data_IF_710486905729
#
_entry.id   IF_710486905729
#
_cell.length_a   1.000
_cell.length_b   1.000
_cell.length_c   1.000
_cell.angle_alpha   90.00
_cell.angle_beta   90.00
_cell.angle_gamma   90.00
#
_symmetry.space_group_name_H-M   'P 1'
#
loop_
_entity.id
_entity.type
_entity.pdbx_description
1 polymer ?
#
# COMPACT_ATOMS: atom_id res chain seq x y z
N UNK A 1 39.06 27.01 -2.85
CA UNK A 1 37.64 26.87 -3.30
C UNK A 1 37.49 25.97 -3.16
N UNK A 2 36.96 24.78 -2.46
CA UNK A 2 36.33 23.89 -2.76
C UNK A 2 35.05 24.16 -2.08
N UNK A 3 33.54 23.83 -2.25
CA UNK A 3 32.44 24.49 -1.76
C UNK A 3 32.26 23.22 -0.84
N UNK A 4 31.55 23.70 0.19
CA UNK A 4 30.62 23.46 1.06
C UNK A 4 29.55 23.21 -0.23
N UNK A 5 28.95 22.18 0.49
CA UNK A 5 27.59 21.83 0.83
C UNK A 5 27.22 20.04 0.85
N UNK A 6 27.27 19.51 1.88
CA UNK A 6 26.78 18.17 2.23
C UNK A 6 25.32 18.66 2.89
N UNK A 7 24.73 18.51 2.15
CA UNK A 7 23.56 18.39 2.54
C UNK A 7 22.90 17.28 3.02
N UNK A 8 22.75 17.08 4.19
CA UNK A 8 22.69 15.79 4.75
C UNK A 8 21.28 15.20 5.20
N UNK A 9 20.67 15.28 4.07
CA UNK A 9 19.09 14.45 3.90
C UNK A 9 19.41 13.32 4.89
N UNK A 10 18.65 13.71 5.93
CA UNK A 10 18.34 12.81 7.17
C UNK A 10 17.08 11.72 6.74
N UNK A 11 17.77 10.59 6.18
CA UNK A 11 16.32 9.85 5.69
C UNK A 11 16.18 9.22 7.40
N UNK A 12 14.81 9.11 7.38
CA UNK A 12 13.90 8.06 7.91
C UNK A 12 14.15 7.01 7.89
N UNK A 13 14.55 6.03 8.46
CA UNK A 13 14.41 4.68 8.11
C UNK A 13 13.34 4.53 9.21
N UNK A 14 12.09 4.12 8.75
CA UNK A 14 10.61 3.11 8.95
C UNK A 14 10.98 1.83 8.89
N UNK A 15 11.51 1.09 9.60
CA UNK A 15 11.89 -0.61 9.74
C UNK A 15 10.08 -0.53 10.11
N UNK A 16 9.02 -0.92 8.84
CA UNK A 16 7.63 -1.36 9.20
C UNK A 16 7.64 -2.82 8.64
N UNK A 17 8.18 -3.96 9.77
CA UNK A 17 8.23 -5.09 9.43
C UNK A 17 6.59 -5.68 8.74
N UNK A 18 6.48 -6.27 8.02
CA UNK A 18 5.26 -6.65 7.60
C UNK A 18 5.00 -8.31 7.33
N UNK A 19 4.41 -8.92 8.62
CA UNK A 19 4.16 -10.11 9.59
C UNK A 19 3.43 -10.68 8.56
N UNK A 20 3.59 -11.64 7.68
CA UNK A 20 3.11 -12.41 6.94
C UNK A 20 3.10 -14.10 7.94
N UNK A 21 1.74 -14.12 8.17
CA UNK A 21 1.37 -15.60 8.68
C UNK A 21 0.51 -16.14 7.72
N UNK A 22 0.94 -17.37 7.15
CA UNK A 22 0.18 -18.41 6.15
C UNK A 22 -0.63 -19.11 7.02
N UNK A 23 -1.48 -19.25 6.72
CA UNK A 23 -2.47 -20.76 7.12
C UNK A 23 -2.61 -21.64 8.50
N UNK A 24 -3.44 -21.90 8.12
CA UNK A 24 -4.06 -22.77 9.39
C UNK A 24 -5.63 -23.22 9.38
N UNK A 25 -5.93 -24.12 8.44
CA UNK A 25 -7.09 -24.61 8.18
C UNK A 25 -7.95 -24.99 9.41
N UNK A 26 -8.92 -24.49 9.72
CA UNK A 26 -10.47 -25.93 10.78
C UNK A 26 -11.46 -26.02 9.99
N UNK A 27 -12.08 -27.09 10.16
CA UNK A 27 -13.09 -27.52 8.91
C UNK A 27 -14.40 -27.78 9.52
N UNK A 28 -15.10 -27.67 8.34
CA UNK A 28 -16.81 -27.87 8.45
C UNK A 28 -17.13 -28.85 9.97
N UNK A 29 -18.48 -28.27 10.13
CA UNK A 29 -19.67 -29.17 10.49
C UNK A 29 -20.69 -28.72 10.27
N UNK A 30 -21.84 -28.37 9.35
CA UNK A 30 -23.31 -29.64 9.20
C UNK A 30 -24.01 -28.85 10.56
N UNK A 31 -25.64 -29.26 9.79
CA UNK A 31 -26.54 -29.79 8.96
C UNK A 31 -27.62 -28.57 9.38
N UNK A 32 -28.14 -28.46 8.20
CA UNK A 32 -29.67 -28.29 7.72
C UNK A 32 -29.95 -29.82 8.31
N UNK A 33 -31.44 -29.40 9.14
CA UNK A 33 -32.56 -30.11 9.37
C UNK A 33 -33.52 -29.23 9.92
N UNK A 34 -35.26 -29.14 9.43
CA UNK A 34 -35.92 -28.89 9.88
C UNK A 34 -36.59 -29.93 10.15
N UNK A 35 -37.36 -30.30 11.56
CA UNK A 35 -39.10 -29.92 11.32
C UNK A 35 -39.76 -31.16 12.53
N UNK A 36 -40.58 -30.50 12.86
CA UNK A 36 -41.45 -30.73 14.13
C UNK A 36 -42.22 -31.77 14.30
N UNK A 37 -42.41 -32.45 15.83
CA UNK A 37 -43.64 -32.87 16.12
C UNK A 37 -43.73 -34.03 17.51
N UNK A 38 -44.40 -33.46 18.33
CA UNK A 38 -45.40 -34.10 19.43
C UNK A 38 -45.08 -35.37 20.18
N UNK A 39 -45.09 -34.99 21.33
CA UNK A 39 -46.15 -36.10 21.80
C UNK A 39 -45.32 -36.71 23.25
N UNK A 40 -46.12 -35.76 24.50
CA UNK A 40 -46.35 -36.46 25.70
C UNK A 40 -45.27 -36.43 27.27
N UNK A 41 -45.71 -36.30 28.66
CA UNK A 41 -44.87 -35.47 29.06
C UNK A 41 -44.12 -36.31 30.37
N UNK A 42 -43.30 -35.80 31.21
CA UNK A 42 -42.94 -36.45 32.28
C UNK A 42 -41.88 -35.66 32.94
N UNK A 43 -42.57 -35.35 34.46
CA UNK A 43 -42.11 -34.04 35.52
C UNK A 43 -40.34 -33.88 36.00
N UNK A 44 -39.61 -32.96 35.76
CA UNK A 44 -38.37 -32.65 35.95
C UNK A 44 -38.19 -31.32 36.08
N UNK A 45 -38.10 -30.46 36.81
CA UNK A 45 -37.70 -29.15 37.53
C UNK A 45 -36.25 -28.75 37.30
N UNK A 46 -35.44 -28.26 36.24
CA UNK A 46 -34.48 -27.94 35.98
C UNK A 46 -34.84 -26.67 35.94
N UNK A 47 -33.57 -25.94 36.56
CA UNK A 47 -33.72 -24.56 37.18
C UNK A 47 -33.88 -23.35 35.70
N UNK A 48 -33.85 -22.13 36.16
CA UNK A 48 -34.19 -20.56 35.23
C UNK A 48 -32.80 -20.33 35.11
N UNK A 49 -32.07 -20.81 33.94
CA UNK A 49 -31.01 -20.34 33.50
C UNK A 49 -31.46 -19.09 32.98
N UNK A 50 -31.12 -17.50 33.81
CA UNK A 50 -31.25 -16.49 33.38
C UNK A 50 -30.94 -16.22 32.08
N UNK A 51 -31.27 -16.45 30.90
CA UNK A 51 -30.31 -16.03 29.39
C UNK A 51 -30.73 -13.50 29.42
N UNK A 52 -29.71 -13.37 29.75
CA UNK A 52 -29.70 -12.13 29.50
C UNK A 52 -30.48 -11.92 27.83
N UNK A 53 -31.63 -11.47 27.37
CA UNK A 53 -32.01 -10.77 26.22
C UNK A 53 -31.37 -9.81 26.48
N UNK A 54 -30.23 -9.38 25.60
CA UNK A 54 -30.12 -8.42 24.93
C UNK A 54 -29.64 -8.71 23.18
N UNK A 55 -30.61 -8.89 22.75
CA UNK A 55 -30.56 -9.23 21.04
C UNK A 55 -30.49 -7.83 20.01
N UNK A 56 -30.59 -7.06 20.79
CA UNK A 56 -29.91 -5.35 19.98
C UNK A 56 -28.06 -5.83 20.13
N UNK A 57 -27.59 -5.98 21.32
CA UNK A 57 -26.39 -5.95 21.68
C UNK A 57 -25.35 -6.91 20.50
N UNK A 58 -25.79 -8.33 20.30
CA UNK A 58 -25.74 -9.24 19.63
C UNK A 58 -25.62 -8.98 17.73
N UNK A 59 -26.88 -8.21 17.11
CA UNK A 59 -27.38 -7.36 16.01
C UNK A 59 -26.12 -6.28 15.62
N UNK A 60 -25.77 -5.71 16.85
CA UNK A 60 -25.11 -4.60 16.96
C UNK A 60 -22.96 -5.33 16.47
N UNK A 61 -23.00 -6.42 17.40
CA UNK A 61 -21.74 -6.78 17.41
C UNK A 61 -21.82 -7.59 15.62
N UNK A 62 -22.61 -8.13 15.24
CA UNK A 62 -22.70 -8.48 14.09
C UNK A 62 -22.69 -7.73 12.76
N UNK A 63 -23.02 -6.82 12.90
CA UNK A 63 -23.61 -5.84 11.80
C UNK A 63 -22.20 -5.16 11.91
N UNK A 64 -21.48 -4.90 12.86
CA UNK A 64 -19.88 -4.28 13.09
C UNK A 64 -18.58 -4.99 12.54
N UNK A 65 -18.52 -6.45 12.57
CA UNK A 65 -18.07 -7.42 12.01
C UNK A 65 -18.51 -7.29 10.42
N UNK A 66 -19.55 -7.15 9.89
CA UNK A 66 -19.25 -7.13 9.15
C UNK A 66 -19.56 -6.19 8.16
N UNK A 67 -19.37 -4.89 8.78
CA UNK A 67 -18.95 -3.42 8.25
C UNK A 67 -17.41 -3.11 8.20
N UNK A 68 -16.82 -4.06 8.96
CA UNK A 68 -15.26 -3.57 8.74
C UNK A 68 -14.49 -4.80 8.08
N UNK A 69 -15.09 -6.00 7.69
CA UNK A 69 -15.22 -7.16 6.41
C UNK A 69 -14.94 -6.10 5.08
N UNK A 70 -16.08 -5.45 4.49
CA UNK A 70 -16.62 -4.77 3.66
C UNK A 70 -15.85 -3.39 3.11
N UNK A 71 -15.30 -2.46 4.68
CA UNK A 71 -14.46 -1.62 4.14
C UNK A 71 -12.87 -1.79 3.67
N UNK A 72 -12.74 -3.17 4.61
CA UNK A 72 -11.11 -3.36 3.70
C UNK A 72 -10.99 -4.20 3.13
N UNK A 73 -11.88 -4.61 2.78
CA UNK A 73 -12.57 -4.88 0.99
C UNK A 73 -11.75 -4.05 -0.05
N UNK A 74 -12.81 -2.59 0.09
CA UNK A 74 -12.67 -1.60 -0.66
C UNK A 74 -11.53 -0.82 -0.40
N UNK A 75 -10.34 -0.75 0.48
CA UNK A 75 -9.26 -0.57 1.02
C UNK A 75 -7.99 -1.49 -0.41
N UNK A 76 -8.80 -2.42 0.26
CA UNK A 76 -7.44 -3.15 -0.45
C UNK A 76 -7.35 -3.69 -1.99
N UNK A 77 -8.81 -3.35 -2.21
CA UNK A 77 -8.88 -3.10 -4.23
C UNK A 77 -8.30 -2.11 -4.52
N UNK A 78 -8.57 -1.30 -3.81
CA UNK A 78 -7.78 0.28 -4.13
C UNK A 78 -6.02 0.17 -3.99
N UNK A 79 -5.94 -0.32 -3.53
CA UNK A 79 -4.09 -0.71 -3.46
C UNK A 79 -4.02 -1.79 -4.43
N UNK A 80 -4.74 -2.87 -4.67
CA UNK A 80 -4.09 -3.76 -5.99
C UNK A 80 -4.31 -3.25 -6.80
N UNK A 81 -5.37 -1.94 -7.34
CA UNK A 81 -5.29 -1.07 -8.44
C UNK A 81 -3.97 -0.42 -8.54
N UNK A 82 -3.61 0.22 -7.56
CA UNK A 82 -2.08 1.27 -7.29
C UNK A 82 -1.19 0.19 -7.66
N UNK A 83 -0.88 -1.05 -7.09
CA UNK A 83 0.09 -1.70 -6.96
C UNK A 83 0.30 -1.67 -8.43
N UNK A 84 -1.20 -2.90 -9.07
CA UNK A 84 -1.23 -2.88 -10.73
C UNK A 84 -0.25 -1.95 -11.54
N UNK A 85 -0.86 -0.44 -11.32
CA UNK A 85 -0.27 0.35 -12.13
C UNK A 85 1.36 0.96 -12.02
N UNK A 86 1.46 0.81 -10.67
CA UNK A 86 2.69 0.90 -10.46
C UNK A 86 3.58 0.11 -11.14
N UNK A 87 3.53 -1.50 -11.19
CA UNK A 87 4.14 -2.68 -11.54
C UNK A 87 4.34 -2.35 -13.14
N UNK A 88 2.87 -2.11 -13.44
CA UNK A 88 2.92 -2.24 -15.39
C UNK A 88 3.67 -0.75 -16.02
N UNK A 89 3.81 0.21 -14.91
CA UNK A 89 4.91 1.09 -15.12
C UNK A 89 6.11 0.57 -15.32
N UNK A 90 6.81 0.16 -14.45
CA UNK A 90 8.23 -0.26 -13.84
C UNK A 90 8.71 -1.70 -14.68
N UNK A 91 7.31 -2.32 -15.04
CA UNK A 91 7.55 -3.63 -15.95
C UNK A 91 8.95 -3.39 -17.14
N UNK A 92 10.10 -4.12 -16.73
CA UNK A 92 10.88 -4.17 -18.05
C UNK A 92 11.85 -3.08 -18.02
N UNK A 93 11.93 -2.15 -17.18
CA UNK A 93 12.43 -0.77 -16.91
C UNK A 93 13.09 -0.91 -15.40
N UNK A 94 13.06 -1.92 -14.54
CA UNK A 94 13.22 -1.77 -13.40
C UNK A 94 14.57 -1.98 -13.36
N UNK A 95 15.82 -1.57 -12.35
CA UNK A 95 16.85 -1.00 -12.14
C UNK A 95 17.45 0.21 -13.27
N UNK A 96 17.28 0.40 -14.08
CA UNK A 96 17.60 1.58 -15.12
C UNK A 96 16.83 3.05 -14.79
N UNK A 97 17.75 3.72 -14.53
CA UNK A 97 17.38 4.84 -13.76
C UNK A 97 16.57 5.94 -14.77
N UNK A 98 17.72 5.96 -16.13
CA UNK A 98 17.04 6.74 -17.62
C UNK A 98 15.40 6.40 -17.77
N UNK A 99 15.52 5.42 -18.15
CA UNK A 99 14.03 4.79 -18.43
C UNK A 99 13.27 5.19 -17.46
N UNK A 100 13.38 4.96 -16.24
CA UNK A 100 12.19 5.09 -15.31
C UNK A 100 11.95 6.55 -14.96
N UNK A 101 13.10 7.70 -15.17
CA UNK A 101 13.10 9.36 -15.09
C UNK A 101 12.23 10.00 -16.20
N UNK A 102 12.57 9.30 -17.35
CA UNK A 102 12.10 10.10 -18.89
C UNK A 102 10.71 9.56 -18.83
N UNK A 103 9.78 8.09 -17.96
CA UNK A 103 8.80 7.96 -18.18
C UNK A 103 7.60 8.13 -16.75
N UNK A 104 8.40 9.31 -16.14
CA UNK A 104 7.55 9.38 -14.57
C UNK A 104 6.78 10.00 -14.86
N UNK A 105 6.33 10.67 -15.84
CA UNK A 105 5.02 11.20 -16.55
C UNK A 105 3.69 10.68 -16.00
N UNK A 106 3.87 9.45 -16.74
CA UNK A 106 2.69 8.09 -16.95
C UNK A 106 2.20 8.15 -15.78
N UNK A 107 2.79 8.30 -14.47
CA UNK A 107 2.52 7.37 -13.02
C UNK A 107 2.41 8.76 -12.40
N UNK A 108 3.10 9.95 -12.47
CA UNK A 108 2.41 10.47 -11.73
C UNK A 108 1.12 11.59 -12.32
N UNK A 109 0.57 12.42 -11.52
CA UNK A 109 -0.12 13.50 -11.28
C UNK A 109 0.14 14.50 -12.00
N UNK A 110 -0.94 15.74 -12.64
CA UNK A 110 -0.29 16.69 -13.05
C UNK A 110 0.04 18.13 -11.91
N UNK A 111 -0.23 17.64 -11.19
CA UNK A 111 -0.04 18.39 -9.89
C UNK A 111 1.53 18.11 -9.35
N UNK A 112 1.92 17.34 -9.23
CA UNK A 112 3.30 16.94 -8.99
C UNK A 112 4.62 17.76 -8.50
N UNK A 113 4.42 18.22 -10.24
CA UNK A 113 5.48 18.90 -9.97
C UNK A 113 6.00 18.96 -11.17
N UNK A 114 6.18 17.49 -11.80
CA UNK A 114 7.45 16.85 -12.35
C UNK A 114 6.76 17.59 -14.11
N UNK A 115 8.41 17.25 -14.41
CA UNK A 115 8.55 17.85 -16.29
C UNK A 115 8.84 16.44 -16.61
N UNK A 116 8.39 16.47 -17.91
CA UNK A 116 9.46 15.11 -18.49
C UNK A 116 10.30 15.37 -18.79
N UNK A 117 11.21 14.23 -18.92
CA UNK A 117 12.87 14.89 -19.15
C UNK A 117 12.90 13.67 -20.05
N UNK A 118 13.29 14.22 -21.22
CA UNK A 118 13.30 13.25 -22.61
C UNK A 118 14.81 12.29 -21.93
N UNK A 119 14.92 10.74 -22.48
CA UNK A 119 16.27 10.32 -22.89
C UNK A 119 17.23 10.96 -23.08
N UNK A 120 17.19 12.08 -23.91
CA UNK A 120 18.43 12.79 -24.76
C UNK A 120 19.02 13.62 -24.17
N UNK A 121 18.32 13.85 -22.88
CA UNK A 121 18.87 15.19 -21.72
C UNK A 121 19.39 14.57 -20.33
N UNK A 122 19.00 13.02 -20.29
CA UNK A 122 19.84 12.12 -19.06
C UNK A 122 20.76 11.23 -19.74
N UNK A 123 21.65 11.34 -20.16
CA UNK A 123 22.52 10.57 -21.03
C UNK A 123 23.44 10.44 -20.34
N UNK A 124 23.84 11.77 -19.92
CA UNK A 124 25.09 11.99 -19.07
C UNK A 124 25.02 11.40 -17.35
N UNK A 125 26.16 11.06 -17.01
CA UNK A 125 25.66 11.20 -15.24
C UNK A 125 25.35 12.48 -14.35
N UNK A 126 25.80 13.60 -14.61
CA UNK A 126 25.13 14.94 -13.86
C UNK A 126 23.98 14.93 -14.53
N UNK A 127 23.56 14.74 -15.82
CA UNK A 127 22.18 15.19 -15.95
C UNK A 127 21.30 13.76 -14.85
N UNK A 128 21.83 12.66 -15.12
CA UNK A 128 21.02 11.66 -14.67
C UNK A 128 20.95 12.03 -12.76
N UNK A 129 21.44 12.67 -12.29
CA UNK A 129 21.58 12.89 -10.77
C UNK A 129 20.98 14.11 -10.43
N UNK A 130 21.03 15.11 -11.74
CA UNK A 130 20.10 16.38 -11.48
C UNK A 130 18.47 15.73 -11.75
N UNK A 131 18.16 15.28 -12.77
CA UNK A 131 17.14 14.63 -12.60
C UNK A 131 15.99 13.62 -11.63
N UNK A 132 17.00 12.90 -11.14
CA UNK A 132 16.90 11.92 -10.12
C UNK A 132 16.86 12.76 -8.75
N UNK A 133 17.34 13.94 -8.22
CA UNK A 133 17.02 14.71 -7.43
C UNK A 133 15.49 15.39 -7.42
N UNK A 134 15.06 15.54 -8.37
CA UNK A 134 14.01 16.50 -8.93
C UNK A 134 13.00 15.64 -8.25
N UNK A 135 13.23 14.29 -8.87
CA UNK A 135 12.09 13.41 -9.26
C UNK A 135 11.72 13.04 -7.31
N UNK A 136 12.82 12.96 -6.88
CA UNK A 136 12.91 12.56 -4.79
C UNK A 136 12.33 13.47 -4.68
N UNK A 137 12.69 14.82 -4.85
CA UNK A 137 11.53 16.11 -4.45
C UNK A 137 10.18 15.74 -4.74
N UNK A 138 9.59 15.77 -5.68
CA UNK A 138 8.37 15.47 -6.35
C UNK A 138 7.40 14.61 -5.49
N UNK A 139 7.88 13.17 -5.20
CA UNK A 139 7.99 12.16 -4.34
C UNK A 139 8.00 12.21 -2.31
N UNK A 140 8.57 13.29 -2.43
CA UNK A 140 8.69 13.30 -0.73
C UNK A 140 7.59 13.89 -0.41
N UNK A 141 7.28 12.74 0.73
CA UNK A 141 6.31 13.29 1.80
C UNK A 141 6.18 14.26 2.39
N UNK A 142 7.00 15.24 2.61
CA UNK A 142 6.93 16.87 2.81
C UNK A 142 6.27 17.53 1.79
N UNK A 143 6.46 17.13 0.64
CA UNK A 143 5.88 18.06 -0.55
C UNK A 143 4.39 17.80 -0.72
N UNK A 144 4.20 16.28 -0.76
CA UNK A 144 3.08 15.87 -1.28
C UNK A 144 2.04 16.24 -0.02
N UNK A 145 2.50 16.29 1.16
CA UNK A 145 1.55 16.50 2.48
C UNK A 145 1.28 18.55 2.35
N UNK A 146 2.45 19.20 1.80
CA UNK A 146 1.97 21.14 1.81
C UNK A 146 1.42 21.06 0.56
N UNK A 147 1.11 20.02 -0.51
CA UNK A 147 0.39 20.06 -1.72
C UNK A 147 -1.17 19.57 -1.48
N UNK A 148 -1.68 19.39 -0.19
CA UNK A 148 -2.78 17.98 0.14
C UNK A 148 -2.93 17.13 -0.45
N UNK A 149 -1.97 16.14 -1.04
CA UNK A 149 -2.12 14.92 -1.49
C UNK A 149 -2.83 13.87 -1.04
N UNK A 150 -3.75 12.93 -1.72
CA UNK A 150 -4.53 12.66 -1.32
C UNK A 150 -3.94 10.58 -1.26
N UNK A 151 -4.27 10.39 -0.64
CA UNK A 151 -4.08 9.03 -0.02
C UNK A 151 -3.11 7.87 -1.33
N UNK A 152 -3.89 7.73 -2.21
CA UNK A 152 -3.71 7.24 -3.54
C UNK A 152 -2.47 7.90 -4.09
N UNK A 153 -2.29 8.88 -3.83
CA UNK A 153 -0.69 9.82 -4.45
C UNK A 153 0.07 9.41 -3.43
N UNK A 154 -0.30 9.78 -2.21
CA UNK A 154 0.88 9.75 -1.40
C UNK A 154 1.57 7.79 -1.36
N UNK A 155 0.50 6.51 -1.69
CA UNK A 155 1.05 5.07 -1.81
C UNK A 155 1.78 5.16 -3.32
N UNK A 156 1.24 5.55 -4.13
CA UNK A 156 2.08 5.37 -5.73
C UNK A 156 3.35 6.27 -5.22
N UNK A 157 3.48 7.65 -4.61
CA UNK A 157 4.86 8.11 -4.35
C UNK A 157 5.72 6.73 -3.70
N UNK A 158 4.93 6.26 -2.83
CA UNK A 158 6.22 5.20 -2.16
C UNK A 158 6.47 4.49 -2.60
N UNK A 159 5.78 3.78 -3.24
CA UNK A 159 6.34 3.07 -4.51
C UNK A 159 7.17 3.14 -5.09
N UNK A 160 6.79 4.29 -6.22
CA UNK A 160 7.80 4.40 -7.24
C UNK A 160 8.96 5.13 -6.48
N UNK A 161 9.03 5.86 -5.23
CA UNK A 161 10.36 6.30 -4.87
C UNK A 161 11.65 4.72 -4.50
N UNK A 162 10.63 4.14 -3.64
CA UNK A 162 11.59 2.49 -3.65
C UNK A 162 12.31 2.36 -5.16
N UNK A 163 11.58 2.05 -6.25
CA UNK A 163 11.87 1.47 -7.48
C UNK A 163 13.02 2.43 -8.20
N UNK A 164 12.95 3.61 -7.69
CA UNK A 164 13.98 4.86 -8.03
C UNK A 164 15.39 4.72 -7.45
N UNK A 165 15.20 4.39 -6.30
CA UNK A 165 16.28 4.44 -5.34
C UNK A 165 16.79 3.28 -5.75
N UNK A 166 16.76 1.88 -5.95
CA UNK A 166 17.15 0.71 -6.44
C UNK A 166 17.99 0.67 -7.44
N UNK A 167 17.33 1.70 -8.86
CA UNK A 167 17.76 1.61 -10.05
C UNK A 167 19.07 3.03 -10.09
N UNK A 168 18.73 3.86 -8.80
CA UNK A 168 19.73 4.76 -8.27
C UNK A 168 21.16 3.51 -7.65
N UNK A 169 20.71 3.04 -6.82
CA UNK A 169 21.74 2.15 -6.45
C UNK A 169 22.68 1.41 -7.48
N UNK A 170 21.77 0.81 -8.61
CA UNK A 170 22.63 0.32 -9.67
C UNK A 170 22.85 0.82 -10.54
N UNK A 171 22.70 2.06 -10.96
CA UNK A 171 23.35 2.70 -11.78
C UNK A 171 24.97 3.51 -10.90
N UNK A 172 25.10 3.91 -9.72
CA UNK A 172 26.03 4.51 -9.08
C UNK A 172 27.07 3.27 -8.96
N UNK A 173 26.47 1.17 -8.83
CA UNK A 173 27.45 0.46 -8.59
C UNK A 173 28.01 0.25 -10.35
N UNK A 174 27.43 0.71 -11.61
CA UNK A 174 27.61 0.23 -12.56
C UNK A 174 28.72 1.57 -13.12
N UNK A 175 28.37 2.86 -12.51
CA UNK A 175 28.93 4.22 -13.20
C UNK A 175 30.33 4.39 -12.64
N UNK A 176 31.36 3.63 -11.56
CA UNK A 176 32.10 3.75 -11.07
C UNK A 176 33.71 3.27 -11.82
N UNK A 177 33.53 3.63 -13.12
CA UNK A 177 35.07 3.08 -13.70
C UNK A 177 35.20 4.33 -14.64
#
# INVERSE_FOLDING_TARGET
MENAEENKFHIFHGDHKINNLHSGEMMENICLQSETSHSGPHDGACKEENFPVDIEGYLVQQLSDRTEGIQNISQQEQIEGLDARVWEWSRGKEGNIRSLLSTLQYILWPESGWKQVPLVDIIEGPSVKKAYQKALLCLHPDKLQQKGASWNQKYIAEKVFDILQEAWEHFNSIGQF
#
